data_IF_253691924240
#
_entry.id   IF_253691924240
#
_cell.length_a   1.000
_cell.length_b   1.000
_cell.length_c   1.000
_cell.angle_alpha   90.00
_cell.angle_beta   90.00
_cell.angle_gamma   90.00
#
_symmetry.space_group_name_H-M   'P 1'
#
loop_
_entity.id
_entity.type
_entity.pdbx_description
1 polymer ?
#
# COMPACT_ATOMS: atom_id res chain seq x y z
N UNK A 1 -22.78 7.55 1.90
CA UNK A 1 -22.79 8.53 0.81
C UNK A 1 -21.22 8.55 0.39
N UNK A 2 -20.35 8.13 -1.07
CA UNK A 2 -19.86 8.21 -1.36
C UNK A 2 -19.08 9.36 -1.47
N UNK A 3 -18.28 10.12 -1.44
CA UNK A 3 -17.61 11.91 -1.61
C UNK A 3 -17.08 11.40 -2.50
N UNK A 4 -16.89 12.78 -3.22
CA UNK A 4 -16.12 13.07 -4.64
C UNK A 4 -14.78 12.76 -4.51
N UNK A 5 -14.05 12.78 -3.41
CA UNK A 5 -12.55 12.63 -3.25
C UNK A 5 -12.62 10.62 -3.15
N UNK A 6 -13.83 10.19 -2.63
CA UNK A 6 -13.34 8.89 -2.39
C UNK A 6 -14.02 8.18 -3.62
N UNK A 7 -14.41 8.85 -5.16
CA UNK A 7 -14.78 8.79 -5.95
C UNK A 7 -13.59 8.58 -7.15
N UNK A 8 -13.04 9.62 -6.82
CA UNK A 8 -11.58 10.06 -7.59
C UNK A 8 -10.96 9.05 -6.84
N UNK A 9 -10.49 8.72 -5.86
CA UNK A 9 -9.24 7.78 -5.39
C UNK A 9 -9.96 6.43 -5.72
N UNK A 10 -11.15 5.97 -6.06
CA UNK A 10 -11.52 4.70 -6.48
C UNK A 10 -11.20 4.73 -7.91
N UNK A 11 -11.41 5.76 -8.57
CA UNK A 11 -10.96 5.68 -10.39
C UNK A 11 -9.69 5.34 -10.50
N UNK A 12 -8.97 6.19 -9.74
CA UNK A 12 -7.48 6.08 -9.76
C UNK A 12 -7.16 4.68 -9.56
N UNK A 13 -7.63 4.31 -8.27
CA UNK A 13 -7.10 2.72 -8.34
C UNK A 13 -7.50 1.87 -9.09
N UNK A 14 -9.04 1.71 -9.80
CA UNK A 14 -9.22 0.69 -10.68
C UNK A 14 -8.36 1.28 -11.81
N UNK A 15 -7.97 2.12 -12.46
CA UNK A 15 -6.76 2.78 -13.22
C UNK A 15 -5.93 1.70 -12.86
N UNK A 16 -5.13 1.70 -11.90
CA UNK A 16 -3.83 1.16 -11.23
C UNK A 16 -3.76 -0.59 -11.14
N UNK A 17 -5.34 -1.12 -11.04
CA UNK A 17 -5.80 -2.49 -10.74
C UNK A 17 -6.50 -3.07 -11.92
N UNK A 18 -6.00 -2.93 -13.42
CA UNK A 18 -6.19 -3.58 -14.07
C UNK A 18 -4.95 -5.00 -14.14
N UNK A 19 -4.99 -5.53 -13.68
CA UNK A 19 -4.21 -7.06 -13.31
C UNK A 19 -3.79 -7.60 -15.06
N UNK A 20 -4.43 -6.68 -16.41
CA UNK A 20 -4.00 -6.77 -17.38
C UNK A 20 -2.64 -6.24 -17.38
N UNK A 21 -2.54 -5.55 -16.96
CA UNK A 21 -1.22 -4.34 -17.39
C UNK A 21 -0.23 -4.90 -17.32
N UNK A 22 1.02 -5.83 -17.65
CA UNK A 22 2.23 -6.10 -17.34
C UNK A 22 2.82 -5.13 -18.68
N UNK A 23 3.68 -4.20 -18.17
CA UNK A 23 4.35 -3.32 -19.16
C UNK A 23 6.12 -3.27 -19.00
N UNK A 24 6.48 -3.63 -20.09
CA UNK A 24 7.92 -3.83 -20.14
C UNK A 24 8.32 -3.39 -21.46
N UNK A 25 9.58 -2.19 -20.83
CA UNK A 25 10.25 -0.83 -21.03
C UNK A 25 11.64 -1.39 -21.37
N UNK A 26 12.33 -2.10 -22.02
CA UNK A 26 13.87 -1.84 -21.62
C UNK A 26 14.25 -3.22 -20.54
N UNK A 27 14.98 -2.24 -18.97
CA UNK A 27 15.42 -2.90 -17.68
C UNK A 27 14.33 -3.16 -16.87
N UNK A 28 13.12 -2.01 -17.66
CA UNK A 28 11.80 -1.58 -16.41
C UNK A 28 10.33 -2.53 -16.92
N UNK A 29 10.37 -3.90 -15.84
CA UNK A 29 8.97 -4.51 -15.84
C UNK A 29 7.96 -3.43 -14.69
N UNK A 30 7.00 -2.73 -15.35
CA UNK A 30 5.44 -3.23 -14.47
C UNK A 30 4.48 -3.55 -14.05
N UNK A 31 3.91 -3.89 -12.95
CA UNK A 31 3.24 -4.89 -12.82
C UNK A 31 2.12 -4.03 -11.62
N UNK A 32 0.82 -4.04 -12.19
CA UNK A 32 -0.18 -3.00 -11.72
C UNK A 32 -0.92 -4.35 -11.17
N UNK A 33 -1.77 -3.69 -9.93
CA UNK A 33 -2.75 -4.36 -9.12
C UNK A 33 -2.23 -5.69 -8.40
N UNK A 34 -0.57 -5.69 -7.96
CA UNK A 34 -0.23 -7.29 -7.79
C UNK A 34 -0.43 -7.39 -6.60
N UNK A 35 -1.75 -8.67 -6.34
CA UNK A 35 -1.90 -8.91 -4.84
C UNK A 35 -0.88 -10.13 -4.05
N UNK A 36 -0.62 -8.85 -2.91
CA UNK A 36 -0.02 -9.45 -1.79
C UNK A 36 -0.14 -10.24 -0.49
N UNK A 37 0.08 -11.08 -0.33
CA UNK A 37 0.13 -11.57 0.97
C UNK A 37 1.10 -11.98 2.16
N UNK A 38 1.10 -11.32 3.14
CA UNK A 38 1.93 -12.00 4.50
C UNK A 38 1.44 -12.48 5.40
N UNK A 39 1.87 -13.31 5.43
CA UNK A 39 1.48 -14.85 6.88
C UNK A 39 2.21 -13.82 7.79
N UNK A 40 3.54 -13.35 7.96
CA UNK A 40 3.90 -12.62 9.30
C UNK A 40 2.90 -11.45 9.93
N UNK A 41 2.50 -10.58 9.20
CA UNK A 41 1.70 -9.72 9.18
C UNK A 41 0.25 -10.03 9.25
N UNK A 42 -0.12 -11.23 8.82
CA UNK A 42 -1.88 -11.84 8.86
C UNK A 42 -2.24 -10.22 7.78
N UNK A 43 -1.86 -10.05 6.94
CA UNK A 43 -2.85 -8.97 5.80
C UNK A 43 -2.49 -9.31 4.40
N UNK A 44 -3.66 -9.38 4.10
CA UNK A 44 -3.96 -9.55 2.51
C UNK A 44 -4.17 -7.94 1.97
N UNK A 45 -3.31 -8.05 0.39
CA UNK A 45 -3.93 -6.61 0.15
C UNK A 45 -3.60 -6.61 -1.54
N UNK A 46 -3.31 -5.23 -2.00
CA UNK A 46 -2.80 -5.65 -3.40
C UNK A 46 -1.75 -3.69 -3.36
N UNK A 47 -0.84 -4.03 -4.42
CA UNK A 47 0.16 -3.18 -4.81
C UNK A 47 -0.20 -2.29 -5.80
N UNK A 48 -0.77 -0.87 -6.02
CA UNK A 48 -1.16 -0.48 -6.68
C UNK A 48 -0.10 -0.10 -8.33
N UNK A 49 1.29 -0.44 -8.25
CA UNK A 49 2.33 -0.54 -9.31
C UNK A 49 3.09 -1.12 -8.03
N UNK A 50 3.46 -2.35 -9.02
CA UNK A 50 5.18 -2.74 -8.65
C UNK A 50 5.59 -2.57 -9.80
N UNK A 51 7.23 -1.51 -9.81
CA UNK A 51 8.14 -1.61 -10.51
C UNK A 51 9.56 -2.96 -10.38
N UNK A 52 9.64 -3.69 -10.90
CA UNK A 52 10.85 -4.33 -11.26
C UNK A 52 11.69 -3.87 -12.37
N UNK A 53 13.02 -3.88 -11.58
CA UNK A 53 14.11 -3.25 -12.46
C UNK A 53 14.95 -4.51 -12.57
N UNK A 54 15.70 -4.53 -14.04
CA UNK A 54 16.34 -5.65 -14.23
C UNK A 54 17.93 -5.14 -13.41
N UNK A 55 18.21 -6.22 -12.59
CA UNK A 55 19.38 -6.01 -12.08
C UNK A 55 20.05 -7.34 -11.34
N UNK A 56 21.44 -7.81 -11.70
CA UNK A 56 22.17 -9.25 -11.26
C UNK A 56 21.39 -9.50 -9.73
N UNK A 57 21.43 -8.56 -8.98
CA UNK A 57 20.88 -8.91 -7.38
C UNK A 57 19.90 -8.62 -7.33
N UNK A 58 18.58 -8.93 -7.99
CA UNK A 58 17.45 -9.53 -8.23
C UNK A 58 17.08 -10.47 -8.16
N UNK A 59 16.18 -10.97 -8.43
CA UNK A 59 14.34 -12.12 -8.04
C UNK A 59 14.52 -12.45 -9.41
N UNK A 60 14.43 -13.77 -9.78
CA UNK A 60 14.12 -14.37 -10.83
C UNK A 60 12.64 -14.01 -10.95
N UNK A 61 12.37 -14.19 -12.07
CA UNK A 61 10.43 -14.18 -12.23
C UNK A 61 9.60 -14.90 -13.32
N UNK A 62 8.75 -15.30 -12.82
CA UNK A 62 8.13 -16.23 -13.67
C UNK A 62 7.73 -15.79 -15.17
N UNK A 63 8.26 -16.48 -16.49
CA UNK A 63 8.16 -16.00 -17.28
C UNK A 63 8.83 -14.52 -17.95
N UNK A 64 9.98 -14.60 -17.28
CA UNK A 64 10.98 -13.08 -17.29
C UNK A 64 12.35 -13.30 -18.01
N UNK A 65 13.14 -13.57 -18.10
CA UNK A 65 14.35 -13.29 -18.35
C UNK A 65 15.10 -12.60 -17.43
N UNK A 66 16.65 -12.92 -16.76
CA UNK A 66 17.44 -12.40 -16.18
C UNK A 66 17.26 -12.15 -14.69
N UNK A 67 17.67 -11.14 -13.72
CA UNK A 67 16.79 -10.79 -12.45
C UNK A 67 16.67 -9.26 -11.98
N UNK A 68 15.51 -9.87 -11.21
CA UNK A 68 14.41 -8.44 -10.78
C UNK A 68 14.60 -7.88 -9.38
N UNK A 69 15.19 -6.33 -9.42
CA UNK A 69 14.83 -6.05 -8.33
C UNK A 69 13.33 -5.08 -7.84
N UNK A 70 12.76 -5.64 -6.85
CA UNK A 70 11.09 -5.26 -7.03
C UNK A 70 11.22 -4.05 -5.60
N UNK A 71 10.35 -3.56 -6.27
CA UNK A 71 10.17 -1.84 -6.06
C UNK A 71 8.86 -1.10 -5.83
N UNK A 72 7.74 -1.04 -4.90
CA UNK A 72 6.22 -1.10 -4.98
C UNK A 72 5.95 0.54 -4.67
N UNK A 73 5.12 0.65 -5.43
CA UNK A 73 4.70 2.35 -5.68
C UNK A 73 3.05 2.44 -5.32
N UNK A 74 3.02 3.21 -4.77
CA UNK A 74 1.46 3.54 -3.93
C UNK A 74 1.30 4.70 -4.46
N UNK A 75 -0.44 5.00 -5.17
CA UNK A 75 -0.84 5.72 -5.64
C UNK A 75 -1.71 6.85 -4.69
N UNK A 76 -1.40 8.17 -4.21
CA UNK A 76 -2.43 9.25 -3.98
C UNK A 76 -3.02 9.86 -4.41
N UNK A 77 -4.31 9.84 -4.32
CA UNK A 77 -4.97 11.20 -5.05
C UNK A 77 -4.86 12.42 -4.71
N UNK A 78 -4.50 12.40 -3.16
CA UNK A 78 -4.39 13.87 -2.50
C UNK A 78 -2.93 14.18 -2.54
N UNK A 79 -2.35 15.04 -1.59
CA UNK A 79 -1.37 15.67 -1.58
C UNK A 79 -0.68 14.63 -0.22
N UNK A 80 0.88 14.62 0.34
CA UNK A 80 1.42 14.29 1.22
C UNK A 80 0.91 14.40 2.97
N UNK A 81 0.35 13.28 3.49
CA UNK A 81 0.12 13.31 4.50
C UNK A 81 0.82 13.90 5.45
N UNK A 82 0.44 14.66 6.62
CA UNK A 82 1.48 14.98 8.07
C UNK A 82 1.69 13.35 8.83
N UNK A 83 1.11 12.58 8.97
CA UNK A 83 0.87 11.54 9.37
C UNK A 83 1.31 10.16 8.46
N UNK A 84 2.30 9.00 9.51
CA UNK A 84 2.70 7.94 8.65
C UNK A 84 1.67 6.90 8.03
N UNK A 85 0.56 7.53 8.04
CA UNK A 85 -0.20 6.18 7.36
C UNK A 85 -0.14 5.25 6.11
N UNK A 86 0.54 6.82 4.86
CA UNK A 86 1.03 6.04 3.97
C UNK A 86 2.35 5.70 3.33
N UNK A 87 3.28 5.81 4.54
CA UNK A 87 4.42 4.98 4.44
C UNK A 87 4.10 3.86 5.50
N UNK A 88 3.42 3.74 6.33
CA UNK A 88 2.94 2.31 6.68
C UNK A 88 2.18 1.00 5.83
N UNK A 89 1.71 2.06 5.30
CA UNK A 89 0.76 1.17 4.22
C UNK A 89 1.91 0.64 3.25
N UNK A 90 2.85 1.37 2.15
CA UNK A 90 3.64 1.28 1.31
C UNK A 90 4.53 0.34 2.22
N UNK A 91 4.79 0.03 3.33
CA UNK A 91 5.47 -0.74 3.95
C UNK A 91 5.30 -2.03 4.26
N UNK A 92 3.74 -2.07 4.60
CA UNK A 92 3.29 -3.19 4.57
C UNK A 92 2.61 -4.17 3.52
N UNK A 93 2.99 -3.61 2.61
CA UNK A 93 3.11 -3.94 0.88
C UNK A 93 4.72 -4.36 0.41
N UNK A 94 5.64 -3.63 0.62
CA UNK A 94 7.03 -4.24 0.76
C UNK A 94 7.44 -5.61 1.28
N UNK A 95 6.72 -5.47 3.05
CA UNK A 95 7.24 -6.71 3.57
C UNK A 95 6.51 -7.95 3.35
N UNK A 96 5.47 -7.84 2.98
CA UNK A 96 4.54 -8.67 1.84
C UNK A 96 5.24 -9.32 0.32
N UNK A 97 5.64 -8.26 -0.04
CA UNK A 97 5.90 -8.74 -1.58
C UNK A 97 8.02 -9.47 -1.06
N UNK A 98 8.69 -9.14 0.42
CA UNK A 98 10.03 -9.49 0.50
C UNK A 98 9.32 -10.60 0.90
N UNK A 99 8.01 -11.88 1.87
CA UNK A 99 7.84 -12.66 1.88
C UNK A 99 8.07 -14.11 0.78
N UNK A 100 6.82 -13.00 0.08
CA UNK A 100 6.76 -13.72 -1.11
C UNK A 100 7.53 -13.81 -2.28
N UNK A 101 8.60 -12.74 -2.46
CA UNK A 101 9.37 -13.38 -3.20
C UNK A 101 10.93 -13.46 -2.63
N UNK A 102 10.84 -13.78 -1.54
CA UNK A 102 12.11 -14.36 -0.50
C UNK A 102 13.72 -13.32 -1.01
N UNK A 103 12.88 -11.48 -0.97
CA UNK A 103 14.03 -10.88 -1.55
C UNK A 103 13.99 -9.85 -0.25
N UNK A 104 14.73 -8.68 -0.23
CA UNK A 104 14.83 -7.81 0.87
C UNK A 104 14.74 -6.31 -0.42
N UNK A 105 13.46 -5.59 -0.01
CA UNK A 105 12.87 -4.24 -0.52
C UNK A 105 13.13 -3.11 0.30
N UNK A 106 14.68 -2.51 0.42
CA UNK A 106 14.99 -1.39 0.89
C UNK A 106 14.28 -0.01 0.72
N UNK A 107 13.59 0.33 -0.35
CA UNK A 107 12.75 1.91 -0.85
C UNK A 107 11.79 1.21 -1.29
N UNK A 108 10.71 2.31 -0.90
CA UNK A 108 9.74 2.08 -2.20
C UNK A 108 9.40 3.51 -2.43
N UNK A 109 8.04 3.74 -3.43
CA UNK A 109 7.83 5.22 -3.31
C UNK A 109 6.02 5.33 -3.12
N UNK A 110 5.75 6.73 -2.97
CA UNK A 110 4.36 7.64 -3.05
C UNK A 110 4.25 8.44 -4.24
N UNK A 111 3.23 8.03 -5.31
CA UNK A 111 2.63 8.87 -6.04
C UNK A 111 1.68 9.66 -5.76
N UNK A 112 1.92 11.21 -5.80
CA UNK A 112 0.98 11.81 -5.40
C UNK A 112 0.30 12.32 -6.94
N UNK A 113 -0.79 12.08 -7.34
CA UNK A 113 -1.42 12.13 -8.49
C UNK A 113 -1.98 13.29 -8.99
N UNK A 114 -2.49 14.63 -7.88
CA UNK A 114 -2.49 16.04 -8.05
C UNK A 114 -1.30 17.22 -7.85
N UNK A 115 -0.12 16.41 -7.57
CA UNK A 115 1.19 17.02 -7.74
C UNK A 115 2.29 16.55 -8.57
N UNK A 116 1.43 15.52 -9.20
CA UNK A 116 2.51 14.57 -9.76
C UNK A 116 4.13 14.55 -9.65
N UNK A 117 3.86 14.00 -7.94
CA UNK A 117 4.84 14.13 -7.29
C UNK A 117 5.37 12.88 -6.83
N UNK A 118 6.39 12.05 -6.79
CA UNK A 118 6.78 11.20 -6.60
C UNK A 118 8.07 11.31 -5.54
N UNK A 119 7.80 10.48 -4.38
CA UNK A 119 8.53 10.71 -2.97
C UNK A 119 8.83 9.47 -2.96
N UNK A 120 10.35 9.28 -2.97
CA UNK A 120 10.87 8.22 -2.69
C UNK A 120 10.74 7.52 -0.96
N UNK A 121 10.41 6.79 -0.08
CA UNK A 121 10.34 5.90 1.31
C UNK A 121 11.22 5.22 1.36
N UNK A 122 12.38 5.26 2.07
CA UNK A 122 13.60 4.25 2.72
C UNK A 122 12.50 3.44 3.78
N UNK A 123 12.66 2.34 3.85
CA UNK A 123 11.81 1.39 4.70
C UNK A 123 12.71 0.84 5.80
N UNK A 124 13.15 1.68 6.87
CA UNK A 124 13.74 1.42 7.48
C UNK A 124 13.39 0.67 8.72
N UNK A 125 14.58 0.13 9.19
CA UNK A 125 14.18 -0.49 10.61
C UNK A 125 12.81 -0.20 11.79
N UNK A 126 12.40 1.20 11.96
CA UNK A 126 11.57 1.87 12.86
C UNK A 126 10.40 1.97 12.38
N UNK A 127 10.72 2.00 11.26
CA UNK A 127 8.94 2.32 9.98
C UNK A 127 8.67 0.52 10.02
N UNK A 128 9.62 -0.44 9.85
CA UNK A 128 9.13 -1.56 9.88
C UNK A 128 8.52 -2.61 11.00
N UNK A 129 9.40 -1.54 12.18
CA UNK A 129 8.61 -1.89 13.60
C UNK A 129 7.22 -1.40 13.90
N UNK A 130 7.36 -0.50 13.73
CA UNK A 130 6.04 0.21 13.32
C UNK A 130 4.90 -0.30 13.43
N UNK A 131 5.13 -0.69 11.53
CA UNK A 131 4.38 -1.78 10.71
C UNK A 131 4.03 -2.73 11.63
N UNK A 132 5.00 -3.40 11.84
CA UNK A 132 4.67 -4.97 12.64
C UNK A 132 3.93 -4.77 13.61
N UNK A 133 4.46 -3.46 14.41
CA UNK A 133 3.56 -3.77 15.66
C UNK A 133 1.83 -3.17 15.73
N UNK A 134 1.48 -2.29 14.68
CA UNK A 134 0.71 -1.95 14.16
C UNK A 134 -0.62 -3.08 13.46
N UNK A 135 0.15 -3.69 12.71
CA UNK A 135 -0.52 -5.18 12.10
C UNK A 135 -1.02 -6.10 13.20
N UNK A 136 0.41 -6.34 14.03
CA UNK A 136 -0.50 -7.29 15.53
C UNK A 136 -1.63 -6.59 15.92
N UNK A 137 -1.61 -5.61 16.24
CA UNK A 137 -2.83 -4.42 17.14
C UNK A 137 -4.38 -4.91 16.27
N UNK A 138 -3.93 -5.35 14.82
CA UNK A 138 -4.85 -5.07 14.45
C UNK A 138 -5.73 -6.12 14.33
N UNK A 139 -4.42 -7.15 14.19
CA UNK A 139 -5.18 -8.35 14.01
C UNK A 139 -5.73 -8.73 15.95
N UNK A 140 -5.20 -8.69 16.81
CA UNK A 140 -5.86 -8.44 18.31
C UNK A 140 -6.98 -8.30 17.88
N UNK A 141 -7.63 -7.16 17.44
CA UNK A 141 -8.79 -6.81 17.76
C UNK A 141 -9.73 -7.15 16.98
N UNK A 142 -9.06 -7.64 15.53
CA UNK A 142 -9.90 -8.81 14.76
C UNK A 142 -10.23 -10.12 15.69
N UNK A 143 -9.40 -10.59 15.98
CA UNK A 143 -9.69 -11.66 16.45
C UNK A 143 -10.56 -11.76 18.08
N UNK A 144 -10.11 -10.76 18.63
CA UNK A 144 -11.66 -10.42 19.67
C UNK A 144 -12.59 -10.26 19.48
N UNK A 145 -13.27 -9.77 18.13
CA UNK A 145 -13.82 -9.14 17.75
C UNK A 145 -14.26 -7.15 17.95
N UNK A 146 -13.03 -6.70 18.96
CA UNK A 146 -13.07 -5.21 19.32
C UNK A 146 -13.26 -4.34 18.43
N UNK A 147 -13.92 -3.45 18.42
CA UNK A 147 -13.86 -1.67 17.33
C UNK A 147 -13.54 -1.10 18.49
N UNK A 148 -12.71 -0.16 18.27
CA UNK A 148 -12.05 0.72 18.63
C UNK A 148 -13.03 2.28 19.43
N UNK A 149 -12.82 2.85 20.33
CA UNK A 149 -13.55 3.62 19.87
C UNK A 149 -13.37 5.12 19.60
N UNK A 150 -13.93 5.88 18.99
CA UNK A 150 -14.12 6.62 17.71
C UNK A 150 -14.10 7.66 18.79
N UNK A 151 -13.01 8.79 18.12
CA UNK A 151 -13.12 9.94 18.92
C UNK A 151 -13.04 11.04 17.53
N UNK A 152 -14.48 11.78 17.87
CA UNK A 152 -15.25 12.31 16.87
C UNK A 152 -14.78 13.53 16.69
N UNK A 153 -14.59 14.08 15.55
CA UNK A 153 -14.13 15.29 14.77
C UNK A 153 -14.21 15.28 13.61
N UNK A 154 -13.78 16.61 12.98
CA UNK A 154 -13.97 17.35 11.91
C UNK A 154 -13.96 16.36 10.69
N UNK A 155 -12.86 15.36 10.82
CA UNK A 155 -12.90 14.13 9.41
C UNK A 155 -13.88 13.45 9.71
N UNK A 156 -14.85 13.38 10.32
CA UNK A 156 -16.14 12.55 10.13
C UNK A 156 -17.35 13.34 9.30
N UNK A 157 -17.02 14.33 9.09
CA UNK A 157 -17.88 15.11 8.04
C UNK A 157 -17.79 14.23 6.77
N UNK A 158 -16.45 14.22 6.73
CA UNK A 158 -16.42 13.74 5.04
C UNK A 158 -15.89 12.30 5.15
N UNK A 159 -16.45 11.07 6.03
CA UNK A 159 -15.94 10.32 6.12
C UNK A 159 -17.21 9.16 5.35
N UNK A 160 -17.09 8.52 5.04
CA UNK A 160 -17.71 7.18 3.97
C UNK A 160 -18.55 6.53 4.75
N UNK A 161 -17.96 5.91 5.96
CA UNK A 161 -17.95 5.20 7.15
C UNK A 161 -19.01 5.50 8.01
N UNK A 162 -19.34 7.12 8.15
CA UNK A 162 -20.28 7.94 9.21
C UNK A 162 -21.23 7.58 9.13
N UNK A 163 -22.12 6.83 8.61
CA UNK A 163 -23.83 6.18 9.13
C UNK A 163 -23.61 4.76 8.84
N UNK A 164 -22.24 4.17 9.10
CA UNK A 164 -21.96 3.09 9.93
C UNK A 164 -21.67 3.24 11.20
N UNK A 165 -20.68 4.17 11.54
CA UNK A 165 -19.34 4.33 12.65
C UNK A 165 -20.58 5.07 13.83
N UNK A 166 -21.85 6.25 13.00
CA UNK A 166 -21.88 6.46 14.07
C UNK A 166 -21.55 7.54 15.06
N UNK A 167 -20.91 8.77 14.63
CA UNK A 167 -19.38 9.33 15.46
C UNK A 167 -21.10 9.94 16.14
N UNK A 168 -21.91 10.55 16.23
CA UNK A 168 -22.38 11.33 16.98
C UNK A 168 -23.06 10.51 18.47
N UNK A 169 -23.29 9.44 18.12
CA UNK A 169 -23.64 8.84 19.27
C UNK A 169 -22.46 8.24 20.50
N UNK A 170 -21.43 8.86 19.79
CA UNK A 170 -19.86 8.72 21.15
C UNK A 170 -19.79 10.69 21.67
#
# INVERSE_FOLDING_TARGET
AENLRTVEGQLLHERCHDDSFREKRGDLLTVRGMRVISHRLRLTGACDVVEFRADPDGVPLQGQEGRWLPMPVEYKHGTPKENDADRLQLCAQAMALEEMLVCEIPCGALFYAETHRRELVELTPELRQKTLKMAAEMNDYFVRGYTPKVKPGKHCNACSLKELCLPALY
#
